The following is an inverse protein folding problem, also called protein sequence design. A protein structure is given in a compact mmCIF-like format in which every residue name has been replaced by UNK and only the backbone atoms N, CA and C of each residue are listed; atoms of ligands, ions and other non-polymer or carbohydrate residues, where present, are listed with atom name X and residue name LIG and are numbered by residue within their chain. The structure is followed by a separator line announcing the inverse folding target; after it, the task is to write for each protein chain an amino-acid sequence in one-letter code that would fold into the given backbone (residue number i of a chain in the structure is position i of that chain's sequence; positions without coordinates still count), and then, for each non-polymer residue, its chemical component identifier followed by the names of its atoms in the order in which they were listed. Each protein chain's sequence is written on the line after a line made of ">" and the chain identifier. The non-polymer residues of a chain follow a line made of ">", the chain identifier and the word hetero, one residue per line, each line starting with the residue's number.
data_IF_948140396243
#
_entry.id   IF_948140396243
#
_cell.length_a   1.000
_cell.length_b   1.000
_cell.length_c   1.000
_cell.angle_alpha   90.00
_cell.angle_beta   90.00
_cell.angle_gamma   90.00
#
_symmetry.space_group_name_H-M   'P 1'
#
loop_
_entity.id
_entity.type
_entity.pdbx_description
1 polymer ?
#
# COMPACT_ATOMS: atom_id res chain seq x y z
N UNK A 1 -6.87 -10.79 -3.04
CA UNK A 1 -5.65 -11.15 -3.67
C UNK A 1 -4.16 -11.68 -2.85
N UNK A 2 -4.06 -10.31 -1.86
CA UNK A 2 -2.67 -10.97 -0.86
C UNK A 2 -2.71 -12.28 -0.49
N UNK A 3 -3.64 -11.90 0.85
CA UNK A 3 -4.00 -13.18 1.45
C UNK A 3 -4.38 -14.30 0.42
N UNK A 4 -5.01 -14.42 -0.16
CA UNK A 4 -5.12 -15.73 -0.79
C UNK A 4 -3.87 -16.24 -1.43
N UNK A 5 -2.46 -15.08 -1.90
CA UNK A 5 -1.27 -15.79 -2.23
C UNK A 5 -0.60 -16.54 -1.07
N UNK A 6 -1.30 -15.98 0.30
CA UNK A 6 -0.71 -16.64 1.61
C UNK A 6 -1.11 -17.62 2.07
N UNK A 7 -2.34 -18.07 1.47
CA UNK A 7 -3.26 -19.18 2.38
C UNK A 7 -3.42 -20.47 1.16
N UNK A 8 -3.34 -20.09 0.20
CA UNK A 8 -3.35 -20.99 -1.09
C UNK A 8 -2.92 -22.75 -0.29
N UNK A 9 -3.53 -23.62 -0.69
CA UNK A 9 -3.13 -24.82 -0.78
C UNK A 9 -1.62 -25.28 -1.39
N UNK A 10 -1.13 -24.61 -2.24
CA UNK A 10 0.25 -24.21 -2.51
C UNK A 10 0.68 -22.77 -2.23
N UNK A 11 1.21 -22.92 -1.00
CA UNK A 11 1.77 -21.45 -0.57
C UNK A 11 3.12 -21.42 -1.40
N UNK A 12 3.15 -19.83 -1.96
CA UNK A 12 3.97 -19.72 -2.34
C UNK A 12 5.05 -19.04 -1.50
N UNK A 13 6.13 -19.14 -1.28
CA UNK A 13 7.66 -19.43 0.13
C UNK A 13 7.82 -17.87 -0.66
N UNK A 14 7.63 -17.22 0.76
CA UNK A 14 8.40 -15.76 0.23
C UNK A 14 8.94 -15.62 1.12
N UNK A 15 10.56 -14.72 0.10
CA UNK A 15 11.57 -14.48 1.28
C UNK A 15 11.28 -13.09 2.17
N UNK A 16 11.95 -12.46 2.78
CA UNK A 16 12.15 -11.70 3.92
C UNK A 16 11.27 -10.45 3.10
N UNK A 17 12.51 -9.89 1.85
CA UNK A 17 12.38 -8.78 1.13
C UNK A 17 10.59 -8.42 0.37
N UNK A 18 10.26 -9.74 -0.12
CA UNK A 18 9.23 -10.11 -0.84
C UNK A 18 8.00 -9.53 0.11
N UNK A 19 8.07 -10.38 1.41
CA UNK A 19 7.05 -9.99 2.21
C UNK A 19 6.90 -8.44 2.83
N UNK A 20 8.79 -8.06 3.14
CA UNK A 20 8.64 -6.33 3.52
C UNK A 20 8.08 -5.79 2.06
N UNK A 21 7.88 -5.87 0.43
CA UNK A 21 7.15 -5.57 -0.04
C UNK A 21 5.56 -5.27 -0.08
N UNK A 22 5.39 -6.81 0.05
CA UNK A 22 3.74 -6.81 0.20
C UNK A 22 3.25 -6.26 1.46
N UNK A 23 3.63 -6.24 2.52
CA UNK A 23 3.58 -5.17 3.90
C UNK A 23 3.36 -3.80 3.35
N UNK A 24 4.44 -3.08 2.85
CA UNK A 24 4.32 -1.77 2.35
C UNK A 24 3.17 -1.83 1.29
N UNK A 25 2.65 -2.23 0.50
CA UNK A 25 2.04 -2.62 -0.61
C UNK A 25 0.54 -2.17 0.32
N UNK A 26 -0.03 -3.35 1.34
CA UNK A 26 -1.29 -3.27 2.17
C UNK A 26 -1.17 -1.62 2.81
N UNK A 27 0.39 -1.44 3.80
CA UNK A 27 -0.20 -0.43 4.50
C UNK A 27 -0.28 0.61 4.03
N UNK A 28 0.44 0.86 2.92
CA UNK A 28 0.02 2.42 1.82
C UNK A 28 -1.20 2.26 1.46
N UNK A 29 -2.20 1.64 1.10
CA UNK A 29 -3.14 1.69 0.43
C UNK A 29 -4.41 2.02 1.50
N UNK A 30 -4.16 0.93 2.71
CA UNK A 30 -5.20 1.06 3.72
C UNK A 30 -4.75 2.30 4.83
N UNK A 31 -3.50 3.33 4.73
CA UNK A 31 -3.25 4.32 5.43
C UNK A 31 -3.12 3.62 7.09
N UNK A 32 -2.23 2.34 6.65
CA UNK A 32 -1.67 1.90 8.43
C UNK A 32 -3.17 1.09 8.70
N UNK A 33 -3.75 0.48 7.59
CA UNK A 33 -5.06 -0.22 8.53
C UNK A 33 -5.89 0.78 9.03
N UNK A 34 -5.93 1.98 8.75
CA UNK A 34 -7.13 3.13 8.99
C UNK A 34 -7.79 3.72 8.25
N UNK A 35 -7.74 3.61 6.53
CA UNK A 35 -8.80 3.42 6.17
C UNK A 35 -9.96 3.20 5.89
N UNK A 36 -10.87 3.58 5.41
CA UNK A 36 -12.45 2.92 5.39
C UNK A 36 -12.43 1.85 4.34
N UNK A 37 -11.34 1.83 3.36
CA UNK A 37 -11.77 0.37 2.39
C UNK A 37 -10.47 -0.80 3.40
N UNK A 38 -10.17 -0.54 4.33
CA UNK A 38 -9.43 -1.59 5.10
C UNK A 38 -10.82 -2.67 5.38
N UNK A 39 -10.10 -3.94 5.09
CA UNK A 39 -10.43 -5.40 5.60
C UNK A 39 -9.59 -5.76 6.59
N UNK A 40 -10.89 -6.94 7.42
CA UNK A 40 -10.11 -7.62 8.14
C UNK A 40 -9.16 -8.66 7.49
N UNK A 41 -9.25 -8.76 5.77
CA UNK A 41 -8.45 -9.78 4.74
C UNK A 41 -6.79 -8.94 4.96
N UNK A 42 -6.61 -7.14 5.19
CA UNK A 42 -5.95 -6.78 5.21
C UNK A 42 -4.87 -7.21 6.36
N UNK A 43 -5.55 -7.11 7.76
CA UNK A 43 -5.51 -6.94 8.99
C UNK A 43 -4.28 -8.02 9.25
N UNK A 44 -5.07 -9.71 9.05
CA UNK A 44 -4.72 -10.71 8.41
C UNK A 44 -3.66 -10.65 7.16
N UNK A 45 -3.58 -10.63 6.87
CA UNK A 45 -2.33 -10.47 5.94
C UNK A 45 -1.09 -9.58 6.03
N UNK A 46 -1.14 -8.16 6.89
CA UNK A 46 -0.11 -8.01 8.01
C UNK A 46 0.40 -8.54 8.79
N UNK A 47 -0.28 -9.08 9.91
CA UNK A 47 0.33 -10.16 11.02
C UNK A 47 0.74 -10.95 10.35
N UNK A 48 0.69 -11.83 9.11
CA UNK A 48 1.31 -13.07 8.42
C UNK A 48 2.84 -12.68 7.70
N UNK A 49 2.66 -11.57 7.08
CA UNK A 49 3.82 -10.52 5.97
C UNK A 49 4.70 -10.43 7.37
N UNK A 50 4.35 -9.22 8.66
CA UNK A 50 5.38 -8.71 9.36
C UNK A 50 5.55 -10.31 10.18
N UNK A 51 5.41 -11.41 10.74
CA UNK A 51 6.16 -12.85 10.82
C UNK A 51 7.32 -12.82 9.80
N UNK A 52 7.41 -12.36 8.06
CA UNK A 52 8.26 -13.23 7.36
C UNK A 52 9.33 -12.06 7.17
N UNK A 53 9.04 -10.31 7.25
CA UNK A 53 9.50 -9.47 7.05
C UNK A 53 10.59 -8.86 7.89
N UNK A 54 10.46 -9.40 9.04
CA UNK A 54 11.74 -8.89 9.87
C UNK A 54 11.45 -7.65 9.98
N UNK A 55 10.69 -7.10 9.49
CA UNK A 55 11.50 -5.64 9.91
C UNK A 55 10.36 -4.87 11.25
N UNK A 56 11.46 -3.98 11.78
CA UNK A 56 10.54 -3.29 13.06
C UNK A 56 9.55 -2.74 12.06
N UNK A 57 8.27 -3.62 13.04
CA UNK A 57 6.94 -2.83 12.21
C UNK A 57 6.49 -1.75 12.44
N UNK A 58 6.77 -0.85 13.48
CA UNK A 58 6.52 0.98 13.90
C UNK A 58 7.49 1.49 13.36
N UNK A 59 8.73 1.10 13.14
CA UNK A 59 9.56 2.20 12.67
C UNK A 59 9.43 2.03 11.13
N UNK A 60 9.16 1.01 10.51
CA UNK A 60 8.89 0.46 8.87
C UNK A 60 7.34 1.47 8.38
N UNK A 61 6.31 1.19 9.49
CA UNK A 61 4.95 2.09 9.43
C UNK A 61 5.55 3.43 9.32
N UNK A 62 5.73 3.86 10.21
CA UNK A 62 6.11 5.39 10.73
C UNK A 62 7.09 5.89 9.34
N UNK A 63 8.40 5.42 8.91
CA UNK A 63 8.98 5.73 7.98
C UNK A 63 7.80 5.81 6.80
N UNK A 64 7.37 4.73 6.30
CA UNK A 64 6.31 4.43 4.92
C UNK A 64 5.28 5.70 4.67
N UNK A 65 4.53 6.06 6.02
CA UNK A 65 3.84 7.41 6.21
C UNK A 65 4.78 8.81 5.93
N UNK A 66 5.89 8.94 6.81
CA UNK A 66 6.65 10.02 6.57
C UNK A 66 6.56 9.91 5.00
N UNK A 67 7.27 9.30 4.30
CA UNK A 67 7.69 9.56 3.01
C UNK A 67 6.71 9.52 2.18
N UNK A 68 5.77 8.90 2.33
CA UNK A 68 4.26 8.99 1.19
C UNK A 68 3.97 10.12 1.46
N UNK A 69 4.09 11.47 2.56
CA UNK A 69 3.46 12.52 3.08
C UNK A 69 4.70 13.39 2.68
N UNK A 70 5.67 13.34 1.94
CA UNK A 70 6.96 14.26 1.99
C UNK A 70 6.79 14.78 0.63
N UNK A 71 6.67 16.41 0.45
CA UNK A 71 6.08 16.84 -0.84
C UNK A 71 7.44 17.87 -1.13
N UNK A 72 9.10 17.32 -0.77
CA UNK A 72 9.99 18.18 -0.52
C UNK A 72 10.55 18.30 -1.75
N UNK A 73 10.80 19.50 -2.34
CA UNK A 73 11.51 19.49 -3.77
C UNK A 73 10.54 18.83 -5.03
N UNK A 74 9.52 18.87 -4.78
CA UNK A 74 8.47 18.87 -6.03
C UNK A 74 7.59 19.70 -6.29
N UNK A 75 7.98 19.92 -7.70
CA UNK A 75 6.73 21.02 -8.42
C UNK A 75 5.11 20.58 -8.15
N UNK A 76 4.09 21.66 -8.12
CA UNK A 76 3.29 21.43 -8.20
C UNK A 76 2.48 20.25 -9.69
N UNK A 77 3.20 20.60 -10.65
CA UNK A 77 2.83 19.59 -11.39
C UNK A 77 2.81 18.46 -11.86
N UNK A 78 4.63 17.91 -10.93
CA UNK A 78 4.67 16.59 -10.16
C UNK A 78 3.46 16.12 -9.55
N UNK A 79 3.43 16.78 -8.19
CA UNK A 79 2.23 16.73 -6.94
C UNK A 79 0.94 16.49 -7.68
N UNK A 80 0.94 17.15 -8.84
CA UNK A 80 -0.57 16.63 -9.21
C UNK A 80 -0.48 15.08 -10.35
N UNK A 81 0.20 15.08 -10.98
CA UNK A 81 0.45 13.76 -11.70
C UNK A 81 0.92 12.60 -10.96
N UNK A 82 1.34 12.93 -9.00
CA UNK A 82 1.69 11.27 -8.65
C UNK A 82 1.00 10.33 -8.59
N UNK A 83 -0.33 10.72 -8.32
CA UNK A 83 -1.18 9.49 -7.85
C UNK A 83 -2.59 10.00 -8.85
N UNK A 84 -2.01 9.85 -10.03
CA UNK A 84 -3.70 10.48 -10.70
C UNK A 84 -3.84 9.69 -11.62
N UNK A 85 -4.81 9.38 -11.87
CA UNK A 85 -6.07 8.28 -12.62
C UNK A 85 -7.01 9.05 -13.20
N UNK A 86 -7.10 8.41 -14.84
CA UNK A 86 -7.99 8.93 -15.72
C UNK A 86 -9.54 8.26 -15.49
N UNK A 87 -10.25 8.62 -15.39
CA UNK A 87 -10.86 8.10 -15.44
C UNK A 87 -12.39 8.73 -16.09
N UNK A 88 -13.50 7.74 -17.13
CA UNK A 88 -14.44 7.91 -18.29
C UNK A 88 -16.17 7.95 -17.84
N UNK A 89 -16.67 9.01 -16.78
CA UNK A 89 -17.79 8.62 -16.15
C UNK A 89 -18.81 9.05 -17.44
N UNK A 90 -19.32 8.02 -18.16
CA UNK A 90 -20.22 8.31 -19.32
C UNK A 90 -19.32 8.68 -20.18
N UNK A 91 -19.61 9.97 -20.94
CA UNK A 91 -19.26 10.94 -21.96
C UNK A 91 -18.19 11.98 -21.32
N UNK A 92 -18.22 11.74 -19.90
CA UNK A 92 -17.01 13.03 -19.49
C UNK A 92 -15.40 12.22 -18.88
N UNK A 93 -15.04 12.76 -19.47
CA UNK A 93 -13.60 12.54 -18.88
C UNK A 93 -13.12 13.58 -17.74
N UNK A 94 -12.28 12.57 -16.92
CA UNK A 94 -12.14 13.32 -15.20
C UNK A 94 -10.51 12.47 -15.26
N UNK A 95 -10.10 13.79 -14.80
CA UNK A 95 -8.27 13.12 -13.82
C UNK A 95 -8.98 13.54 -12.19
N UNK A 96 -8.54 12.23 -11.51
CA UNK A 96 -8.37 12.31 -10.25
C UNK A 96 -7.54 12.43 -10.05
N UNK A 97 -6.64 13.35 -8.74
CA UNK A 97 -5.25 13.06 -8.30
C UNK A 97 -5.51 13.25 -6.74
N UNK A 98 -4.84 11.82 -6.25
CA UNK A 98 -4.22 12.16 -4.48
C UNK A 98 -3.33 12.65 -4.47
N UNK A 99 -3.06 13.89 -3.66
CA UNK A 99 -1.99 14.70 -3.05
C UNK A 99 -1.51 13.84 -1.83
#
# INVERSE_FOLDING_TARGET
>A
VILQILTTEKPMPLNAAQATLLLGAILSDTVALSAPTTTEQDRLAVTRLRAISHVDYDAFTAGLLAAKTDLSGQSAAQLLHRDAKDYRIHSVSLLLSQI
#
